data_IF_863133040957
#
_entry.id   IF_863133040957
#
_cell.length_a   1.000
_cell.length_b   1.000
_cell.length_c   1.000
_cell.angle_alpha   90.00
_cell.angle_beta   90.00
_cell.angle_gamma   90.00
#
_symmetry.space_group_name_H-M   'P 1'
#
loop_
_entity.id
_entity.type
_entity.pdbx_description
1 polymer ?
#
# COMPACT_ATOMS: atom_id res chain seq x y z
N UNK A 1 2.50 -12.24 -6.62
CA UNK A 1 2.10 -13.17 -5.51
C UNK A 1 3.26 -14.04 -4.94
N UNK A 2 3.06 -15.63 -5.90
CA UNK A 2 3.89 -16.03 -5.28
C UNK A 2 4.88 -16.41 -5.45
N UNK A 3 5.94 -15.45 -6.74
CA UNK A 3 7.62 -15.13 -6.43
C UNK A 3 7.56 -14.17 -5.46
N UNK A 4 7.04 -13.83 -4.94
CA UNK A 4 7.19 -12.81 -3.42
C UNK A 4 7.67 -14.45 -2.43
N UNK A 5 6.90 -15.03 -2.06
CA UNK A 5 6.21 -15.83 -1.50
C UNK A 5 7.42 -17.23 -1.34
N UNK A 6 8.00 -16.94 -2.55
CA UNK A 6 8.81 -18.50 -2.90
C UNK A 6 9.60 -17.91 -2.37
N UNK A 7 10.45 -16.91 -2.70
CA UNK A 7 11.62 -16.12 -2.47
C UNK A 7 11.83 -16.18 -0.74
N UNK A 8 10.82 -15.56 -0.15
CA UNK A 8 10.93 -15.05 1.22
C UNK A 8 11.51 -17.00 2.16
N UNK A 9 10.29 -17.77 1.70
CA UNK A 9 10.54 -19.13 1.93
C UNK A 9 12.09 -19.90 1.41
N UNK A 10 12.49 -19.42 0.40
CA UNK A 10 14.02 -20.29 -0.21
C UNK A 10 14.98 -19.62 1.10
N UNK A 11 14.98 -18.23 1.64
CA UNK A 11 15.86 -17.28 2.42
C UNK A 11 15.88 -18.32 3.68
N UNK A 12 14.76 -18.31 3.98
CA UNK A 12 14.46 -19.90 5.06
C UNK A 12 13.54 -18.79 6.32
N UNK A 13 13.25 -17.53 5.65
CA UNK A 13 12.64 -16.55 6.58
C UNK A 13 11.27 -17.24 7.16
N UNK A 14 10.64 -17.69 6.58
CA UNK A 14 9.50 -18.84 7.20
C UNK A 14 9.83 -19.26 8.10
N UNK A 15 11.09 -19.76 8.61
CA UNK A 15 11.12 -20.18 10.06
C UNK A 15 11.58 -19.28 10.89
N UNK A 16 11.41 -18.59 10.85
CA UNK A 16 12.40 -17.43 11.91
C UNK A 16 10.86 -17.61 13.04
N UNK A 17 11.76 -17.59 14.75
CA UNK A 17 10.40 -17.65 15.62
C UNK A 17 9.97 -16.53 15.81
N UNK A 18 10.02 -15.12 15.17
CA UNK A 18 10.01 -14.19 15.48
C UNK A 18 8.46 -13.93 14.25
N UNK A 19 8.48 -14.52 13.66
CA UNK A 19 7.39 -14.79 12.46
C UNK A 19 6.39 -15.50 12.90
N UNK A 20 5.14 -15.17 12.67
CA UNK A 20 3.98 -15.97 12.82
C UNK A 20 3.05 -15.89 11.46
N UNK A 21 3.14 -16.92 10.54
CA UNK A 21 1.95 -16.90 9.38
C UNK A 21 0.54 -16.91 10.02
N UNK A 22 -0.34 -16.14 9.59
CA UNK A 22 -1.45 -16.09 9.48
C UNK A 22 -2.55 -16.13 8.44
N UNK A 23 -3.07 -17.47 8.45
CA UNK A 23 -3.98 -17.30 7.24
C UNK A 23 -5.48 -16.39 7.01
N UNK A 24 -5.00 -15.66 6.37
CA UNK A 24 -6.25 -14.03 5.79
C UNK A 24 -7.54 -14.76 5.67
N UNK A 25 -8.80 -14.09 6.50
CA UNK A 25 -10.24 -14.10 6.28
C UNK A 25 -10.69 -13.24 5.60
N UNK A 26 -11.48 -13.73 3.97
CA UNK A 26 -11.65 -12.47 3.07
C UNK A 26 -12.83 -11.98 3.73
N UNK A 27 -12.47 -10.94 3.54
CA UNK A 27 -13.46 -9.37 3.64
C UNK A 27 -15.30 -9.98 3.93
N UNK A 28 -15.80 -9.38 4.41
CA UNK A 28 -17.30 -9.40 3.96
C UNK A 28 -17.84 -8.30 3.05
N UNK A 29 -18.86 -8.47 2.41
CA UNK A 29 -19.46 -7.13 1.99
C UNK A 29 -19.85 -6.02 2.86
N UNK A 30 -20.39 -6.21 4.07
CA UNK A 30 -20.26 -5.34 4.93
C UNK A 30 -19.11 -5.01 5.39
N UNK A 31 -17.96 -5.41 5.19
CA UNK A 31 -16.84 -4.37 5.74
C UNK A 31 -16.16 -3.79 3.79
N UNK A 32 -16.22 -4.47 3.38
CA UNK A 32 -16.19 -3.30 2.25
C UNK A 32 -16.81 -1.74 1.71
N UNK A 33 -17.98 -2.52 2.74
CA UNK A 33 -19.25 -0.74 2.42
C UNK A 33 -18.94 0.07 3.34
N UNK A 34 -17.79 -0.58 4.90
CA UNK A 34 -17.13 0.97 5.19
C UNK A 34 -16.87 2.21 4.48
N UNK A 35 -16.12 1.55 3.20
CA UNK A 35 -15.44 3.12 2.44
C UNK A 35 -16.35 2.99 1.33
N UNK A 36 -16.43 1.73 0.98
CA UNK A 36 -16.79 1.74 -1.04
C UNK A 36 -18.29 2.31 -0.95
N UNK A 37 -18.85 2.56 -2.01
CA UNK A 37 -19.86 2.78 -2.39
C UNK A 37 -21.08 1.74 -2.57
N UNK A 38 -22.13 1.29 -1.84
CA UNK A 38 -22.44 0.05 -2.33
C UNK A 38 -22.96 -0.03 -3.52
N UNK A 39 -23.51 0.54 -4.44
CA UNK A 39 -23.66 0.40 -5.84
C UNK A 39 -22.76 0.20 -6.18
N UNK A 40 -21.39 0.13 -6.20
CA UNK A 40 -20.16 -0.01 -6.92
C UNK A 40 -19.34 -1.37 -6.30
N UNK A 41 -20.16 -2.07 -4.84
CA UNK A 41 -19.86 -3.15 -4.51
C UNK A 41 -20.71 -4.36 -5.16
N UNK A 42 -22.21 -3.60 -5.44
CA UNK A 42 -22.93 -4.60 -5.78
C UNK A 42 -22.64 -4.75 -7.35
N UNK A 43 -22.46 -3.56 -8.23
CA UNK A 43 -21.66 -4.28 -9.35
C UNK A 43 -20.38 -5.06 -9.58
N UNK A 44 -19.14 -4.28 -8.42
CA UNK A 44 -18.22 -5.99 -8.44
C UNK A 44 -18.42 -7.14 -8.45
N UNK A 45 -20.01 -7.46 -7.54
CA UNK A 45 -20.29 -8.66 -7.26
C UNK A 45 -21.47 -8.87 -8.96
N UNK A 46 -22.10 -8.25 -9.62
CA UNK A 46 -22.79 -8.72 -10.69
C UNK A 46 -21.71 -8.99 -11.35
N UNK A 47 -21.07 -8.34 -12.09
CA UNK A 47 -19.95 -8.65 -12.95
C UNK A 47 -18.73 -10.11 -12.42
N UNK A 48 -18.77 -10.63 -11.08
CA UNK A 48 -17.90 -11.32 -10.73
C UNK A 48 -18.32 -12.89 -11.69
N UNK A 49 -19.75 -13.07 -11.80
CA UNK A 49 -20.27 -14.10 -12.57
C UNK A 49 -20.58 -14.28 -13.90
N UNK A 50 -20.28 -13.22 -14.17
CA UNK A 50 -20.55 -13.18 -16.18
C UNK A 50 -19.12 -14.07 -16.72
N UNK A 51 -19.46 -14.45 -17.86
CA UNK A 51 -18.83 -14.86 -18.63
C UNK A 51 -18.12 -14.15 -19.73
N UNK A 52 -18.98 -13.22 -20.60
CA UNK A 52 -18.55 -12.36 -21.46
C UNK A 52 -19.05 -11.16 -21.09
N UNK A 53 -18.33 -9.95 -21.20
CA UNK A 53 -18.15 -8.14 -20.84
C UNK A 53 -18.03 -7.92 -22.30
N UNK A 54 -19.32 -6.38 -22.92
CA UNK A 54 -19.22 -5.94 -23.91
C UNK A 54 -18.14 -5.12 -23.56
N UNK A 55 -17.52 -4.35 -24.49
CA UNK A 55 -16.59 -3.48 -24.73
C UNK A 55 -17.68 -2.39 -24.63
N UNK A 56 -17.19 -1.32 -23.55
CA UNK A 56 -17.68 0.00 -23.79
C UNK A 56 -19.19 -0.01 -23.15
N UNK A 57 -19.38 -0.85 -21.73
CA UNK A 57 -20.58 -0.90 -21.01
C UNK A 57 -20.59 0.47 -19.93
N UNK A 58 -21.70 1.20 -20.48
CA UNK A 58 -21.74 3.14 -19.52
C UNK A 58 -21.22 2.79 -18.41
N UNK A 59 -22.04 1.56 -17.92
CA UNK A 59 -21.48 1.26 -16.14
C UNK A 59 -20.35 1.17 -15.45
N UNK A 60 -19.75 0.17 -16.52
CA UNK A 60 -18.53 0.13 -16.71
C UNK A 60 -17.12 1.06 -16.45
N UNK A 61 -18.12 1.53 -17.46
CA UNK A 61 -16.95 3.08 -17.49
C UNK A 61 -17.01 4.05 -16.25
N UNK A 62 -18.89 4.16 -15.98
CA UNK A 62 -18.88 4.97 -14.52
C UNK A 62 -18.06 4.58 -13.26
N UNK A 63 -18.03 3.11 -12.91
CA UNK A 63 -17.17 2.30 -11.91
C UNK A 63 -15.78 2.40 -12.49
N UNK A 64 -15.27 2.83 -13.51
CA UNK A 64 -13.83 2.97 -13.66
C UNK A 64 -13.05 2.06 -14.03
N UNK A 65 -13.67 0.80 -14.69
CA UNK A 65 -13.47 -0.77 -15.37
C UNK A 65 -13.11 -0.44 -16.72
N UNK A 66 -12.29 -0.67 -17.17
CA UNK A 66 -11.61 -0.68 -18.41
C UNK A 66 -10.27 -0.71 -19.03
N UNK A 67 -9.63 0.25 -19.33
CA UNK A 67 -7.98 -0.16 -19.87
C UNK A 67 -7.43 -0.71 -18.34
N UNK A 68 -7.32 0.32 -17.95
CA UNK A 68 -6.32 0.06 -17.11
C UNK A 68 -6.76 -0.37 -15.38
N UNK A 69 -7.86 -0.64 -15.51
CA UNK A 69 -9.10 -1.68 -14.85
C UNK A 69 -9.53 -2.56 -15.17
N UNK A 70 -8.95 -3.56 -16.28
CA UNK A 70 -9.40 -4.55 -16.68
C UNK A 70 -10.70 -5.44 -16.06
N UNK A 71 -11.96 -5.59 -16.13
CA UNK A 71 -12.66 -6.69 -15.47
C UNK A 71 -12.37 -7.94 -15.54
N UNK A 72 -11.48 -9.04 -14.42
CA UNK A 72 -11.30 -9.93 -13.65
C UNK A 72 -12.51 -10.90 -13.90
N UNK A 73 -11.50 -12.33 -13.99
CA UNK A 73 -12.89 -13.32 -13.78
C UNK A 73 -12.53 -13.49 -12.24
N UNK A 74 -13.75 -13.93 -11.67
CA UNK A 74 -13.87 -13.67 -10.10
C UNK A 74 -13.28 -12.55 -9.73
N UNK A 75 -13.40 -11.23 -9.93
CA UNK A 75 -12.97 -10.12 -9.26
C UNK A 75 -13.54 -9.65 -8.25
N UNK A 76 -14.78 -10.12 -7.53
CA UNK A 76 -15.03 -9.53 -6.30
C UNK A 76 -14.41 -10.60 -5.29
N UNK A 77 -14.33 -11.95 -5.76
CA UNK A 77 -13.70 -13.07 -5.05
C UNK A 77 -12.15 -12.65 -4.79
N UNK A 78 -11.83 -11.75 -5.85
CA UNK A 78 -10.37 -11.18 -5.55
C UNK A 78 -10.42 -10.19 -4.73
N UNK A 79 -10.82 -9.25 -4.91
CA UNK A 79 -11.00 -7.73 -4.12
C UNK A 79 -11.30 -8.35 -2.82
N UNK A 80 -12.11 -9.70 -2.09
CA UNK A 80 -12.67 -9.91 -0.70
C UNK A 80 -11.12 -10.44 -0.30
N UNK A 81 -10.64 -11.10 -1.43
CA UNK A 81 -9.31 -12.07 -1.00
C UNK A 81 -8.35 -10.78 -0.37
N UNK A 82 -8.18 -9.95 -1.08
CA UNK A 82 -7.36 -8.90 -1.46
C UNK A 82 -7.18 -7.80 -0.08
N UNK A 83 -8.45 -7.15 0.54
CA UNK A 83 -8.95 -6.53 1.21
C UNK A 83 -9.28 -7.04 2.93
N UNK A 84 -9.86 -8.98 3.00
CA UNK A 84 -9.49 -9.81 3.88
C UNK A 84 -7.45 -9.81 3.96
N UNK A 85 -6.96 -10.00 3.55
CA UNK A 85 -5.59 -9.91 4.22
C UNK A 85 -5.07 -8.62 4.80
N UNK A 86 -5.50 -7.23 4.75
CA UNK A 86 -5.18 -6.07 5.13
C UNK A 86 -6.06 -6.30 6.21
N UNK A 87 -7.27 -6.09 6.29
CA UNK A 87 -8.23 -5.97 7.39
C UNK A 87 -8.09 -7.50 8.48
N UNK A 88 -7.33 -8.03 8.15
CA UNK A 88 -7.17 -9.56 9.01
C UNK A 88 -5.41 -8.36 9.99
N UNK A 89 -4.74 -8.21 8.96
CA UNK A 89 -3.52 -7.70 9.87
C UNK A 89 -3.91 -6.29 10.65
N UNK A 90 -4.92 -5.73 10.73
CA UNK A 90 -5.34 -4.32 10.85
C UNK A 90 -6.05 -5.01 12.11
N UNK A 91 -7.25 -5.77 12.07
CA UNK A 91 -7.43 -6.83 13.46
C UNK A 91 -6.76 -7.47 14.37
N UNK A 92 -5.32 -7.71 14.05
CA UNK A 92 -4.42 -8.17 14.81
C UNK A 92 -3.70 -7.24 15.74
N UNK A 93 -2.90 -6.21 14.61
CA UNK A 93 -2.56 -4.84 15.95
C UNK A 93 -3.76 -4.16 16.63
N UNK A 94 -5.00 -4.24 16.35
CA UNK A 94 -6.09 -3.71 17.28
C UNK A 94 -5.97 -4.33 17.85
N UNK A 95 -6.13 -5.48 18.49
CA UNK A 95 -6.02 -6.43 19.68
C UNK A 95 -5.17 -6.80 20.27
N UNK A 96 -3.59 -6.00 20.09
CA UNK A 96 -2.15 -6.11 20.83
C UNK A 96 -1.79 -7.71 20.39
N UNK A 97 -2.06 -8.35 19.21
CA UNK A 97 -1.53 -9.43 19.13
C UNK A 97 -0.23 -9.63 18.31
N UNK A 98 0.34 -8.70 17.53
CA UNK A 98 1.51 -8.51 17.24
C UNK A 98 1.71 -6.74 17.43
N UNK A 99 3.02 -6.60 16.85
CA UNK A 99 3.61 -4.97 17.22
C UNK A 99 3.65 -4.49 15.55
N UNK A 100 4.09 -5.22 14.59
CA UNK A 100 3.94 -5.71 13.02
C UNK A 100 3.46 -6.64 12.91
N UNK A 101 2.83 -6.10 11.32
CA UNK A 101 2.18 -6.90 10.79
C UNK A 101 2.20 -6.73 8.98
N UNK A 102 2.60 -7.38 8.55
CA UNK A 102 2.88 -7.68 6.63
C UNK A 102 1.82 -8.25 5.89
N UNK A 103 1.31 -8.05 5.14
CA UNK A 103 0.12 -7.82 3.73
C UNK A 103 0.76 -7.43 2.54
N UNK A 104 2.30 -8.06 1.86
CA UNK A 104 2.47 -8.01 0.44
C UNK A 104 1.53 -7.94 -0.89
N UNK A 105 0.96 -8.67 -0.29
CA UNK A 105 -0.53 -8.71 -1.46
C UNK A 105 -1.67 -7.47 -1.57
N UNK A 106 -1.40 -6.73 0.07
CA UNK A 106 -1.94 -5.42 -0.29
C UNK A 106 -1.34 -4.25 -0.74
N UNK A 107 -2.01 -3.02 -0.26
CA UNK A 107 -1.36 -1.64 -0.66
C UNK A 107 -1.72 -0.78 -2.04
N UNK A 108 -3.60 -1.55 -2.19
CA UNK A 108 -3.93 -0.88 -3.75
C UNK A 108 -4.54 0.63 -3.50
N UNK A 109 -3.66 1.70 -3.22
CA UNK A 109 -3.90 2.89 -2.60
C UNK A 109 -4.54 3.75 -3.75
N UNK A 110 -4.90 3.43 -5.33
CA UNK A 110 -5.41 4.00 -5.93
C UNK A 110 -6.82 4.17 -6.08
N UNK A 111 -7.49 3.01 -5.64
CA UNK A 111 -9.11 3.06 -5.40
C UNK A 111 -9.74 4.04 -4.81
N UNK A 112 -10.44 4.44 -5.74
CA UNK A 112 -11.77 5.92 -4.93
C UNK A 112 -12.69 4.91 -4.44
N UNK A 113 -13.78 5.62 -3.80
CA UNK A 113 -14.49 5.55 -2.86
C UNK A 113 -15.61 4.86 -3.63
N UNK A 114 -16.15 5.24 -5.28
CA UNK A 114 -17.25 4.44 -6.38
C UNK A 114 -16.45 4.34 -7.42
N UNK A 115 -15.30 4.29 -7.14
CA UNK A 115 -14.68 3.25 -8.63
C UNK A 115 -13.37 3.03 -8.44
N UNK A 116 -12.98 2.21 -9.56
CA UNK A 116 -11.88 1.59 -10.01
C UNK A 116 -10.69 2.42 -10.41
N UNK A 117 -9.34 2.61 -10.43
CA UNK A 117 -8.38 3.27 -10.77
C UNK A 117 -6.76 3.09 -10.51
N UNK A 118 -6.55 2.95 -11.44
CA UNK A 118 -4.70 2.36 -11.42
C UNK A 118 -4.60 0.84 -10.77
N UNK A 119 -4.86 0.51 -11.79
CA UNK A 119 -4.93 -1.47 -11.54
C UNK A 119 -6.02 -1.46 -10.01
N UNK A 120 -6.12 -0.47 -9.00
CA UNK A 120 -6.95 -0.52 -8.10
C UNK A 120 -8.26 -0.91 -7.73
N UNK A 121 -9.04 -1.73 -7.63
CA UNK A 121 -10.61 -2.13 -7.84
C UNK A 121 -10.59 -1.73 -5.97
N UNK A 122 -10.23 -2.30 -5.16
CA UNK A 122 -10.40 -1.83 -3.87
C UNK A 122 -9.40 -1.10 -3.06
N UNK A 123 -9.89 -0.50 -2.00
CA UNK A 123 -8.73 0.68 -1.40
C UNK A 123 -8.90 -0.69 0.35
N UNK A 124 -7.62 -1.39 0.26
CA UNK A 124 -7.71 -2.18 1.28
C UNK A 124 -7.07 -1.52 2.79
N UNK A 125 -5.80 -0.48 2.13
CA UNK A 125 -5.43 0.69 2.70
C UNK A 125 -6.83 1.05 3.66
N UNK A 126 -7.34 1.88 3.20
CA UNK A 126 -8.44 2.76 3.44
C UNK A 126 -9.20 1.72 4.89
N UNK A 127 -9.75 0.73 4.23
CA UNK A 127 -10.28 -0.03 5.33
C UNK A 127 -9.68 -0.76 6.34
N UNK A 128 -8.22 -1.06 6.16
CA UNK A 128 -7.67 -1.68 7.55
C UNK A 128 -6.97 -0.20 8.20
N UNK A 129 -7.14 0.96 7.57
CA UNK A 129 -6.95 2.42 8.56
C UNK A 129 -8.52 2.53 9.56
N UNK A 130 -9.68 2.71 8.71
CA UNK A 130 -10.91 2.44 9.20
C UNK A 130 -10.97 1.44 10.56
N UNK A 131 -10.52 0.18 10.20
CA UNK A 131 -10.30 -0.75 11.30
C UNK A 131 -9.46 -0.63 12.54
N UNK A 132 -7.86 0.16 12.06
CA UNK A 132 -7.37 0.70 13.16
C UNK A 132 -7.49 2.24 14.08
N UNK A 133 -8.70 2.55 13.48
CA UNK A 133 -9.15 3.76 14.56
C UNK A 133 -10.31 3.14 14.85
N UNK A 134 -10.89 1.83 15.50
CA UNK A 134 -11.42 1.51 16.51
C UNK A 134 -10.46 1.50 17.88
N UNK A 135 -9.43 1.54 17.43
CA UNK A 135 -8.13 0.97 18.81
C UNK A 135 -7.58 2.35 18.79
N UNK A 136 -6.64 3.12 17.82
CA UNK A 136 -5.88 4.02 17.54
C UNK A 136 -6.60 5.68 17.18
N UNK A 137 -5.97 6.56 17.91
CA UNK A 137 -6.89 8.12 17.34
C UNK A 137 -6.06 8.84 16.54
N UNK A 138 -4.88 8.37 16.11
CA UNK A 138 -4.13 9.32 15.49
C UNK A 138 -3.53 7.35 14.53
N UNK A 139 -3.62 7.87 13.44
CA UNK A 139 -2.64 7.21 12.61
C UNK A 139 -2.09 7.35 11.31
N UNK A 140 -0.27 7.38 11.37
CA UNK A 140 0.21 8.02 10.16
C UNK A 140 -0.06 6.74 8.91
N UNK A 141 -0.46 7.55 7.94
CA UNK A 141 0.00 6.65 6.66
C UNK A 141 0.89 7.38 5.64
N UNK A 142 1.73 6.05 5.33
CA UNK A 142 3.26 6.25 5.06
C UNK A 142 2.90 5.84 3.41
N UNK A 143 3.46 6.59 2.33
CA UNK A 143 3.26 5.89 1.04
C UNK A 143 4.45 6.03 0.33
N UNK A 144 5.20 4.96 -0.39
CA UNK A 144 6.99 5.19 -0.67
C UNK A 144 6.50 4.27 -1.94
N UNK A 145 5.33 4.11 -2.52
CA UNK A 145 5.32 3.73 -4.09
C UNK A 145 5.53 5.30 -5.25
N UNK A 146 5.70 4.54 -5.91
CA UNK A 146 6.15 5.88 -7.17
C UNK A 146 5.26 6.83 -7.46
N UNK A 147 3.60 6.08 -7.36
CA UNK A 147 2.72 7.05 -7.80
C UNK A 147 2.23 7.48 -6.71
N UNK A 148 1.70 8.91 -6.76
CA UNK A 148 0.74 9.35 -5.30
C UNK A 148 -0.22 8.60 -5.05
N UNK A 149 -0.74 8.19 -3.73
CA UNK A 149 -1.91 7.47 -3.11
C UNK A 149 -3.03 8.24 -2.77
N UNK A 150 -3.52 8.82 -3.81
CA UNK A 150 -4.24 9.86 -4.11
C UNK A 150 -5.53 8.76 -3.31
N UNK A 151 -6.03 8.01 -3.59
CA UNK A 151 -7.10 7.33 -2.97
C UNK A 151 -7.96 7.43 -1.27
N UNK A 152 -5.81 7.24 -1.14
CA UNK A 152 -5.89 7.10 0.42
C UNK A 152 -6.13 8.53 0.94
N UNK A 153 -5.45 9.48 0.12
CA UNK A 153 -5.22 10.91 0.89
C UNK A 153 -6.74 11.41 0.70
N UNK A 154 -7.68 11.53 -0.23
CA UNK A 154 -8.55 11.66 -1.21
C UNK A 154 -9.95 11.10 0.42
N UNK A 155 -9.89 9.70 0.74
CA UNK A 155 -10.30 9.12 1.92
C UNK A 155 -10.35 9.94 3.19
N UNK A 156 -8.86 10.65 3.51
CA UNK A 156 -9.08 11.02 4.86
C UNK A 156 -8.46 12.47 4.70
N UNK A 157 -8.82 13.40 3.42
CA UNK A 157 -8.89 14.70 3.13
C UNK A 157 -8.93 15.23 4.07
N UNK A 158 -10.18 15.44 5.09
CA UNK A 158 -10.97 16.13 6.00
C UNK A 158 -10.85 15.38 7.45
N UNK A 159 -9.93 14.44 7.60
CA UNK A 159 -9.60 14.05 8.47
C UNK A 159 -8.50 14.54 9.84
N UNK A 160 -8.28 15.25 10.64
CA UNK A 160 -7.24 15.28 11.48
C UNK A 160 -6.62 14.43 12.40
N UNK A 161 -7.31 12.83 12.33
CA UNK A 161 -6.80 11.96 12.82
C UNK A 161 -5.72 10.99 11.92
N UNK A 162 -6.05 11.27 10.86
CA UNK A 162 -5.32 10.16 10.01
C UNK A 162 -3.98 11.41 9.19
N UNK A 163 -3.39 11.07 9.16
CA UNK A 163 -2.38 12.23 8.05
C UNK A 163 -1.79 11.14 7.50
N UNK A 164 -1.82 11.25 5.98
CA UNK A 164 -1.40 11.27 5.13
C UNK A 164 0.14 11.81 4.28
N UNK A 165 1.68 10.66 4.08
CA UNK A 165 2.60 11.18 4.13
C UNK A 165 2.75 10.05 2.27
N UNK A 166 3.23 10.69 1.04
CA UNK A 166 3.59 10.38 0.22
C UNK A 166 4.71 11.26 -0.57
N UNK A 167 5.72 9.99 -0.79
CA UNK A 167 7.06 10.62 -1.61
C UNK A 167 6.70 9.65 -3.14
N UNK A 168 6.51 10.39 -3.82
CA UNK A 168 5.87 10.25 -5.48
C UNK A 168 6.71 10.68 -6.11
N UNK A 169 6.64 10.57 -7.50
CA UNK A 169 7.63 11.26 -8.51
C UNK A 169 5.79 12.38 -9.37
N UNK A 170 6.06 13.44 -9.52
CA UNK A 170 5.33 14.54 -9.97
C UNK A 170 5.74 14.92 -11.17
N UNK A 171 5.18 14.64 -12.61
CA UNK A 171 5.38 15.49 -13.67
C UNK A 171 4.27 15.56 -14.73
N UNK A 172 4.19 15.92 -16.16
CA UNK A 172 3.23 16.63 -16.89
C UNK A 172 3.03 14.66 -17.81
N UNK A 173 2.08 14.12 -17.25
CA UNK A 173 1.40 12.96 -18.12
C UNK A 173 1.80 12.35 -16.86
N UNK A 174 2.50 12.34 -16.01
CA UNK A 174 2.86 11.01 -14.95
C UNK A 174 1.33 10.47 -14.26
N UNK A 175 0.90 9.49 -13.94
CA UNK A 175 -0.32 8.90 -13.30
C UNK A 175 -0.16 9.59 -11.70
N UNK A 176 -1.15 9.91 -10.46
CA UNK A 176 -2.49 10.23 -10.92
C UNK A 176 -2.66 11.66 -11.27
N UNK A 177 -1.64 12.39 -11.51
CA UNK A 177 -1.35 13.87 -11.84
C UNK A 177 -1.63 14.92 -10.65
N UNK A 178 -1.72 14.28 -9.62
CA UNK A 178 -2.09 14.92 -8.13
C UNK A 178 -1.45 14.46 -6.89
N UNK A 179 -1.29 15.27 -6.01
CA UNK A 179 -0.30 15.01 -5.22
C UNK A 179 0.90 16.49 -4.93
N UNK A 180 0.55 17.54 -5.30
CA UNK A 180 1.33 19.03 -5.29
C UNK A 180 1.30 18.90 -3.73
N UNK A 181 2.59 20.07 -3.93
CA UNK A 181 2.94 20.27 -2.53
C UNK A 181 1.82 21.19 -1.93
N UNK A 182 1.03 21.78 -2.11
CA UNK A 182 -0.17 22.89 -2.25
C UNK A 182 -1.26 22.02 -2.15
N UNK A 183 -1.29 20.58 -1.88
CA UNK A 183 -2.64 19.92 -1.47
C UNK A 183 -2.20 19.36 -0.18
N UNK A 184 -2.81 19.97 0.96
CA UNK A 184 -2.39 19.86 2.09
C UNK A 184 -3.79 19.27 2.78
N UNK A 185 -4.62 18.92 1.99
CA UNK A 185 -5.93 18.72 2.74
C UNK A 185 -6.88 19.80 3.33
N UNK A 186 -8.25 19.14 3.94
CA UNK A 186 -9.24 20.23 3.46
C UNK A 186 -9.82 20.18 4.53
N UNK A 187 -10.28 21.82 5.23
CA UNK A 187 -11.39 21.88 6.52
C UNK A 187 -10.50 21.19 7.42
N UNK A 188 -10.96 20.34 8.43
CA UNK A 188 -10.10 19.81 9.84
C UNK A 188 -9.26 19.24 9.19
N UNK A 189 -8.90 18.40 8.12
CA UNK A 189 -7.78 18.01 7.65
C UNK A 189 -6.61 18.66 6.65
N UNK A 190 -6.61 20.08 7.15
CA UNK A 190 -5.87 20.84 6.30
C UNK A 190 -4.52 20.91 7.53
N UNK A 191 -3.67 20.81 6.51
CA UNK A 191 -2.40 20.29 6.98
C UNK A 191 -2.34 18.93 7.34
N UNK A 192 -3.02 17.91 7.10
CA UNK A 192 -2.64 16.37 7.94
C UNK A 192 -3.00 15.67 6.35
N UNK A 193 -2.96 16.24 5.22
CA UNK A 193 -1.71 15.60 3.68
C UNK A 193 -0.53 16.31 3.73
N UNK A 194 0.58 15.43 3.20
CA UNK A 194 1.95 15.81 2.96
C UNK A 194 2.19 15.26 1.92
N UNK A 195 2.62 16.10 0.63
CA UNK A 195 3.23 16.01 -0.52
C UNK A 195 4.48 15.91 -0.75
N UNK A 196 5.39 15.09 -0.99
CA UNK A 196 6.74 15.33 -1.30
C UNK A 196 6.69 14.93 -2.68
N UNK A 197 6.43 15.73 -3.73
CA UNK A 197 6.53 15.35 -5.31
C UNK A 197 8.47 15.06 -5.35
N UNK A 198 8.55 14.32 -6.61
CA UNK A 198 10.42 14.19 -7.13
C UNK A 198 9.99 14.42 -8.55
N UNK A 199 11.05 14.88 -9.00
CA UNK A 199 10.98 14.88 -10.66
C UNK A 199 11.49 13.13 -11.21
N UNK A 200 11.75 13.25 -12.43
CA UNK A 200 12.25 11.46 -12.75
C UNK A 200 13.27 11.61 -12.13
N UNK A 201 14.01 10.18 -12.19
CA UNK A 201 15.40 9.69 -11.84
C UNK A 201 15.59 10.50 -9.93
N UNK A 202 15.16 10.60 -9.56
CA UNK A 202 15.63 10.41 -8.14
C UNK A 202 16.21 9.21 -7.62
N UNK A 203 17.37 9.94 -7.03
CA UNK A 203 18.61 8.95 -6.60
C UNK A 203 17.96 8.65 -5.00
N UNK A 204 18.98 7.39 -4.31
CA UNK A 204 18.78 7.34 -3.00
C UNK A 204 18.99 8.46 -2.34
N UNK A 205 20.23 8.77 -2.33
CA UNK A 205 20.80 9.74 -1.68
C UNK A 205 19.78 11.48 -1.17
N UNK A 206 18.81 11.82 -2.49
CA UNK A 206 17.87 12.83 -2.60
C UNK A 206 16.82 12.22 -1.78
N UNK A 207 16.85 10.92 -2.07
CA UNK A 207 15.36 10.19 -1.17
C UNK A 207 15.24 10.43 0.09
N UNK A 208 16.39 9.36 0.78
CA UNK A 208 16.72 9.55 1.92
C UNK A 208 17.00 10.91 2.79
N UNK A 209 17.82 11.51 1.99
CA UNK A 209 17.95 13.00 2.48
C UNK A 209 16.47 13.46 3.15
N UNK A 210 16.05 13.69 1.97
CA UNK A 210 14.58 14.35 2.14
C UNK A 210 14.05 13.66 3.41
N UNK A 211 13.75 12.30 3.18
CA UNK A 211 12.81 11.27 3.88
C UNK A 211 13.52 11.50 5.48
N UNK A 212 14.53 11.41 5.81
CA UNK A 212 15.40 11.85 6.97
C UNK A 212 15.76 13.35 7.63
N UNK A 213 14.88 14.16 7.13
CA UNK A 213 14.73 15.60 7.61
C UNK A 213 12.99 15.55 7.57
N UNK A 214 12.02 14.94 6.70
CA UNK A 214 10.85 15.05 7.40
C UNK A 214 10.41 14.36 8.00
N UNK A 215 10.51 12.74 8.43
CA UNK A 215 9.69 11.84 9.04
C UNK A 215 9.90 11.94 10.67
N UNK A 216 10.80 12.20 10.57
CA UNK A 216 11.35 12.52 12.52
C UNK A 216 10.34 13.85 13.30
N UNK A 217 10.67 14.71 12.12
CA UNK A 217 9.26 16.34 12.88
C UNK A 217 7.92 15.78 12.56
N UNK A 218 7.72 15.15 11.67
CA UNK A 218 6.31 14.72 11.40
C UNK A 218 5.61 13.71 12.44
N UNK A 219 6.65 12.61 12.91
CA UNK A 219 6.45 11.88 14.00
C UNK A 219 6.16 12.67 15.54
N UNK A 220 7.09 13.58 15.49
CA UNK A 220 7.41 14.54 16.38
C UNK A 220 6.13 15.66 16.67
N UNK A 221 5.91 15.96 15.90
CA UNK A 221 4.68 16.77 15.59
C UNK A 221 3.35 16.22 15.74
N UNK A 222 2.97 15.16 14.65
CA UNK A 222 1.49 14.40 14.81
C UNK A 222 1.46 13.58 15.95
N UNK A 223 2.26 12.75 16.08
CA UNK A 223 2.62 11.76 17.52
C UNK A 223 1.56 10.85 16.98
N UNK A 224 2.24 9.79 16.00
CA UNK A 224 0.71 8.76 15.58
C UNK A 224 0.88 7.82 16.37
N UNK A 225 -0.44 6.69 17.08
CA UNK A 225 -0.31 5.68 17.90
C UNK A 225 -0.01 4.69 16.95
N UNK A 226 -0.32 4.51 15.86
CA UNK A 226 0.08 3.59 14.75
C UNK A 226 0.56 4.16 13.11
N UNK A 227 0.88 3.13 12.69
CA UNK A 227 1.73 3.75 11.16
C UNK A 227 0.80 2.15 10.16
N UNK A 228 0.77 2.57 9.20
CA UNK A 228 0.54 1.58 7.69
C UNK A 228 1.02 2.51 6.87
N UNK A 229 2.27 1.11 6.26
CA UNK A 229 3.52 2.02 5.35
C UNK A 229 2.97 1.00 4.32
N UNK A 230 2.81 1.70 2.91
CA UNK A 230 2.38 1.13 1.58
C UNK A 230 4.19 1.00 1.09
N UNK A 231 4.63 0.03 0.55
CA UNK A 231 5.50 -0.57 0.08
C UNK A 231 5.94 -0.67 -0.99
N UNK A 232 5.45 0.16 -1.93
CA UNK A 232 4.93 -0.04 -3.84
C UNK A 232 6.88 -0.13 -4.31
N UNK A 233 7.10 -1.20 -4.96
CA UNK A 233 8.51 -1.50 -5.54
C UNK A 233 8.47 -0.91 -7.18
N UNK A 234 7.71 0.02 -7.61
CA UNK A 234 7.97 0.80 -8.49
C UNK A 234 8.99 2.08 -8.46
N UNK A 235 8.96 2.14 -7.36
CA UNK A 235 10.09 3.14 -7.11
C UNK A 235 11.62 2.70 -7.36
N UNK A 236 11.61 1.63 -7.88
CA UNK A 236 13.23 0.69 -7.87
C UNK A 236 13.34 1.21 -9.80
N UNK A 237 14.85 1.20 -9.72
CA UNK A 237 15.22 1.19 -10.80
C UNK A 237 14.95 -0.03 -11.74
N UNK A 238 14.07 0.12 -12.76
CA UNK A 238 14.35 -0.66 -13.83
C UNK A 238 13.00 -1.70 -14.06
N UNK A 239 12.08 -0.91 -12.78
CA UNK A 239 10.64 -1.11 -13.06
C UNK A 239 10.41 -0.38 -14.46
N UNK A 240 8.98 -1.22 -14.91
CA UNK A 240 8.55 -0.60 -16.50
C UNK A 240 7.84 0.65 -16.15
N UNK A 241 7.53 1.62 -15.43
CA UNK A 241 6.29 2.44 -15.19
C UNK A 241 6.76 3.57 -14.12
N UNK A 242 7.57 3.34 -13.10
CA UNK A 242 8.05 4.10 -12.36
C UNK A 242 9.01 5.28 -12.45
N UNK A 243 9.59 5.02 -13.39
CA UNK A 243 10.67 6.18 -14.03
C UNK A 243 11.88 6.93 -12.80
N UNK A 244 12.13 5.98 -11.77
CA UNK A 244 13.15 6.49 -11.01
C UNK A 244 14.59 5.48 -10.75
N UNK A 245 14.98 6.02 -9.98
CA UNK A 245 16.61 5.22 -9.66
C UNK A 245 16.64 4.71 -8.42
N UNK A 246 15.68 4.47 -7.50
CA UNK A 246 15.69 3.78 -6.04
C UNK A 246 16.52 2.54 -6.65
N UNK A 247 17.10 2.28 -5.15
CA UNK A 247 17.23 0.77 -4.60
C UNK A 247 16.83 0.47 -3.75
N UNK A 248 17.00 -0.75 -3.11
CA UNK A 248 16.39 -1.89 -2.58
C UNK A 248 16.90 -1.05 -0.88
N UNK A 249 17.98 -0.59 -0.64
CA UNK A 249 18.48 0.30 0.32
C UNK A 249 17.61 1.77 0.63
N UNK A 250 17.10 2.24 -0.10
CA UNK A 250 16.45 3.54 -0.17
C UNK A 250 15.25 3.00 1.04
N UNK A 251 14.30 2.35 0.05
CA UNK A 251 13.18 1.78 0.63
C UNK A 251 13.00 1.06 1.93
N UNK A 252 14.60 0.52 2.17
CA UNK A 252 14.76 -0.41 3.80
C UNK A 252 15.33 0.86 4.66
N UNK A 253 16.04 1.89 4.11
CA UNK A 253 15.83 2.95 5.08
C UNK A 253 15.07 3.65 5.67
N UNK A 254 13.57 3.75 5.09
CA UNK A 254 12.52 4.16 5.31
C UNK A 254 12.16 3.61 6.34
N UNK A 255 12.00 2.30 5.66
CA UNK A 255 11.20 1.39 6.61
C UNK A 255 12.20 1.09 8.29
N UNK A 256 13.02 1.24 8.11
CA UNK A 256 13.93 1.40 9.60
C UNK A 256 13.78 2.01 10.25
N UNK A 257 13.82 3.33 9.74
CA UNK A 257 13.17 4.53 10.13
C UNK A 257 12.03 4.57 11.06
N UNK A 258 10.84 3.95 10.03
CA UNK A 258 9.65 3.57 10.92
C UNK A 258 9.29 2.76 12.00
N UNK A 259 10.51 1.68 11.85
CA UNK A 259 10.89 0.63 12.75
C UNK A 259 11.08 0.96 14.41
N UNK A 260 12.24 2.25 14.02
CA UNK A 260 12.73 3.21 15.02
C UNK A 260 11.66 3.88 16.03
N UNK A 261 10.15 3.78 15.65
CA UNK A 261 9.22 4.45 16.04
C UNK A 261 8.81 3.56 17.08
N UNK A 262 8.82 2.43 17.44
CA UNK A 262 8.33 1.42 18.01
C UNK A 262 6.73 1.06 18.18
N UNK A 263 6.43 1.70 17.14
CA UNK A 263 4.50 1.71 16.65
C UNK A 263 3.99 0.58 16.48
N UNK A 264 2.55 -0.10 16.44
CA UNK A 264 2.01 -0.58 16.15
C UNK A 264 1.87 -0.34 14.95
N UNK A 265 2.37 -1.00 13.60
CA UNK A 265 2.63 -1.23 11.95
C UNK A 265 2.73 -2.21 11.42
N UNK A 266 1.25 -1.65 10.34
CA UNK A 266 0.41 -2.38 8.98
C UNK A 266 2.00 -1.88 7.89
N UNK A 267 2.74 -3.14 7.64
CA UNK A 267 3.22 -3.03 6.36
C UNK A 267 2.49 -3.57 5.16
N UNK A 268 2.69 -3.03 3.67
CA UNK A 268 1.23 -3.79 2.95
C UNK A 268 2.33 -3.42 1.26
N UNK A 269 1.97 -4.06 0.45
CA UNK A 269 2.64 -3.89 -0.75
C UNK A 269 2.89 -2.50 -1.58
N UNK A 270 1.86 -2.53 -2.60
CA UNK A 270 2.14 -2.01 -3.82
C UNK A 270 2.06 -2.08 -5.51
N UNK A 271 2.22 -0.75 -6.39
CA UNK A 271 3.05 -1.26 -7.61
C UNK A 271 4.50 -2.14 -7.77
N UNK A 272 4.76 -2.40 -8.86
CA UNK A 272 6.22 -3.35 -8.66
C UNK A 272 5.64 -4.00 -9.85
N UNK A 273 6.57 -3.81 -11.21
CA UNK A 273 5.75 -4.23 -12.25
C UNK A 273 7.28 -5.27 -12.99
N UNK A 274 8.29 -4.76 -12.43
CA UNK A 274 9.44 -5.65 -12.36
C UNK A 274 9.20 -6.66 -11.03
N UNK A 275 8.75 -7.98 -11.70
CA UNK A 275 8.30 -8.57 -10.87
C UNK A 275 9.40 -9.73 -10.07
N UNK A 276 10.97 -9.48 -10.24
CA UNK A 276 11.61 -9.88 -9.52
C UNK A 276 12.63 -8.92 -8.67
N UNK A 277 12.74 -7.50 -8.77
CA UNK A 277 13.14 -6.73 -8.54
C UNK A 277 11.77 -6.35 -7.13
N UNK A 278 10.31 -6.48 -7.50
CA UNK A 278 9.37 -6.30 -6.44
C UNK A 278 9.83 -7.75 -5.62
N UNK A 279 9.92 -8.80 -6.11
CA UNK A 279 9.93 -10.30 -4.97
C UNK A 279 11.13 -9.97 -3.85
N UNK A 280 12.52 -9.66 -4.90
CA UNK A 280 14.16 -8.77 -4.05
C UNK A 280 13.64 -7.77 -2.84
N UNK A 281 12.72 -6.71 -3.27
CA UNK A 281 12.75 -5.97 -2.49
C UNK A 281 11.67 -6.18 -1.19
N UNK A 282 10.89 -6.81 -1.24
CA UNK A 282 9.37 -7.33 -0.03
C UNK A 282 10.38 -7.98 0.31
N UNK A 283 11.41 -9.17 -0.11
CA UNK A 283 11.83 -9.95 0.46
C UNK A 283 12.98 -9.60 1.70
N UNK A 284 13.64 -8.47 1.36
CA UNK A 284 14.98 -7.44 1.84
C UNK A 284 13.84 -6.96 2.96
N UNK A 285 12.78 -6.31 3.07
CA UNK A 285 11.88 -5.60 3.83
C UNK A 285 11.10 -6.42 4.96
N UNK A 286 11.27 -7.98 4.33
CA UNK A 286 10.76 -8.53 5.33
C UNK A 286 12.02 -8.43 6.33
N UNK A 287 12.99 -9.33 6.19
CA UNK A 287 14.56 -9.47 6.55
C UNK A 287 14.70 -8.03 7.73
N UNK A 288 14.42 -6.92 7.07
CA UNK A 288 14.74 -5.75 8.22
C UNK A 288 13.42 -5.61 8.84
N UNK A 289 12.19 -6.22 9.12
CA UNK A 289 11.29 -5.92 10.10
C UNK A 289 11.76 -7.26 10.93
N UNK A 290 12.53 -8.28 10.49
CA UNK A 290 12.45 -9.83 11.28
C UNK A 290 14.27 -9.43 11.95
N UNK A 291 14.98 -8.21 11.45
CA UNK A 291 15.97 -8.03 12.11
C UNK A 291 17.01 -8.83 11.62
N UNK A 292 16.60 -9.97 10.74
CA UNK A 292 17.44 -11.08 10.01
C UNK A 292 18.36 -10.26 8.62
N UNK A 293 19.71 -10.57 8.92
CA UNK A 293 20.42 -10.47 7.46
C UNK A 293 20.63 -11.76 6.27
N UNK A 294 20.10 -11.25 4.83
CA UNK A 294 20.14 -12.23 3.93
C UNK A 294 21.65 -12.01 3.46
N UNK A 295 21.52 -13.14 2.83
CA UNK A 295 22.49 -13.09 1.82
C UNK A 295 22.52 -12.96 0.67
N UNK A 296 23.49 -12.14 0.38
CA UNK A 296 23.31 -11.25 -1.37
C UNK A 296 22.91 -12.46 -2.68
N UNK A 297 23.23 -13.61 -2.55
CA UNK A 297 22.77 -14.60 -3.39
C UNK A 297 21.61 -15.25 -3.16
N UNK A 298 20.78 -15.38 -4.27
CA UNK A 298 19.50 -15.92 -4.24
C UNK A 298 19.72 -17.09 -4.33
N UNK A 299 19.13 -17.62 -3.18
CA UNK A 299 19.05 -19.15 -2.99
C UNK A 299 18.10 -19.93 -4.46
N UNK A 300 18.73 -21.46 -4.46
CA UNK A 300 17.81 -21.83 -5.22
C UNK A 300 15.89 -22.25 -4.53
N UNK A 301 15.38 -21.87 -5.62
CA UNK A 301 13.95 -22.60 -4.67
C UNK A 301 14.02 -23.64 -4.17
N UNK A 302 13.45 -23.27 -3.24
CA UNK A 302 12.91 -24.97 -2.30
C UNK A 302 11.94 -25.62 -3.06
N UNK A 303 12.16 -27.28 -3.29
CA UNK A 303 11.60 -28.00 -3.76
C UNK A 303 9.59 -28.05 -2.79
#
# INVERSE_FOLDING_TARGET
>A
ASMVQDLITSYGIMSNEKLQIVQSVDATEDELKVFHASSYIDFLKKVNDMEEFEECDEEQIEFGLGYDCPILTKIFDFVKTLAGGSLTAAKLLAKGKCQVAINWFGGWHHAQRDSAAGFCYVNDIVLAIHKLTETFHKILYLDLDIHHGDGVQNAFEFSQKILTLSLHKLGSGFYPGTGRLEEIGSSKGKYYSLNVPFLEGVSNQTYTKVFSNIFPKIIDAFKPEALVVQCGADCLNGDEIGESNLTLDAVGYCVKKVLECEKPTLFCGGGGYNFSNTARLWAYLTSIILEEELENDIPDCSE
#
